data_IF_425136727671
#
_entry.id   IF_425136727671
#
_cell.length_a   1.000
_cell.length_b   1.000
_cell.length_c   1.000
_cell.angle_alpha   90.00
_cell.angle_beta   90.00
_cell.angle_gamma   90.00
#
_symmetry.space_group_name_H-M   'P 1'
#
loop_
_entity.id
_entity.type
_entity.pdbx_description
1 polymer ?
#
# COMPACT_ATOMS: atom_id res chain seq x y z
N UNK A 1 6.29 -8.73 0.98
CA UNK A 1 4.89 -7.96 0.83
C UNK A 1 3.78 -8.42 2.29
N UNK A 2 3.24 -9.59 2.00
CA UNK A 2 2.22 -10.36 2.27
C UNK A 2 3.00 -11.27 3.70
N UNK A 3 3.95 -11.44 3.79
CA UNK A 3 4.84 -12.52 4.11
C UNK A 3 5.23 -11.13 5.81
N UNK A 4 5.50 -9.99 5.60
CA UNK A 4 6.46 -8.99 6.54
C UNK A 4 4.22 -9.13 7.02
N UNK A 5 3.45 -8.47 6.44
CA UNK A 5 2.17 -8.29 7.01
C UNK A 5 1.93 -9.26 8.09
N UNK A 6 1.61 -10.46 7.26
CA UNK A 6 1.77 -11.54 7.74
C UNK A 6 2.05 -12.19 9.34
N UNK A 7 3.82 -11.67 9.27
CA UNK A 7 4.11 -11.92 10.72
C UNK A 7 3.91 -10.30 11.58
N UNK A 8 3.87 -9.75 11.14
CA UNK A 8 3.72 -8.18 11.95
C UNK A 8 2.54 -8.47 12.43
N UNK A 9 1.35 -8.85 11.85
CA UNK A 9 -0.11 -8.86 12.40
C UNK A 9 -0.51 -10.58 13.04
N UNK A 10 0.72 -11.57 13.05
CA UNK A 10 0.31 -13.03 13.32
C UNK A 10 -0.60 -13.26 13.29
N UNK A 11 -0.49 -13.21 11.56
CA UNK A 11 -1.61 -14.02 10.34
C UNK A 11 -1.66 -14.79 9.66
N UNK A 12 -2.33 -16.06 9.17
CA UNK A 12 -1.62 -16.81 8.15
C UNK A 12 -1.57 -16.00 6.54
N UNK A 13 -0.68 -16.05 6.02
CA UNK A 13 -0.14 -15.69 4.66
C UNK A 13 -1.43 -15.82 3.95
N UNK A 14 -2.42 -15.95 3.50
CA UNK A 14 -3.47 -16.09 2.69
C UNK A 14 -4.49 -15.13 3.45
N UNK A 15 -4.75 -14.97 4.67
CA UNK A 15 -5.75 -14.13 5.30
C UNK A 15 -4.86 -12.55 4.70
N UNK A 16 -3.94 -12.54 5.27
CA UNK A 16 -3.02 -11.04 4.87
C UNK A 16 -2.92 -11.18 3.44
N UNK A 17 -2.88 -11.34 2.44
CA UNK A 17 -3.18 -11.46 0.88
C UNK A 17 -4.87 -10.77 1.05
N UNK A 18 -5.48 -11.71 1.51
CA UNK A 18 -6.86 -11.32 1.47
C UNK A 18 -7.20 -10.11 2.05
N UNK A 19 -6.62 -9.02 2.86
CA UNK A 19 -6.71 -8.18 4.19
C UNK A 19 -6.35 -6.99 3.04
N UNK A 20 -5.09 -7.24 2.44
CA UNK A 20 -4.35 -6.63 1.58
C UNK A 20 -5.33 -6.36 0.50
N UNK A 21 -5.49 -7.24 -0.67
CA UNK A 21 -6.58 -6.79 -1.75
C UNK A 21 -7.84 -6.57 -1.35
N UNK A 22 -8.49 -6.32 -0.59
CA UNK A 22 -9.52 -5.68 -0.13
C UNK A 22 -8.78 -4.36 0.21
N UNK A 23 -7.93 -4.18 1.11
CA UNK A 23 -7.83 -2.83 1.47
C UNK A 23 -7.43 -1.95 -0.06
N UNK A 24 -6.40 -2.46 -0.71
CA UNK A 24 -6.22 -1.98 -2.19
C UNK A 24 -7.59 -1.70 -2.75
N UNK A 25 -8.42 -2.87 -2.85
CA UNK A 25 -9.87 -2.08 -3.76
C UNK A 25 -10.29 -1.18 -3.04
N UNK A 26 -10.64 -0.83 -1.83
CA UNK A 26 -11.18 0.58 -1.01
C UNK A 26 -10.09 1.21 -1.63
N UNK A 27 -8.59 1.63 -1.83
CA UNK A 27 -8.02 2.10 -2.14
C UNK A 27 -7.70 2.92 -3.97
N UNK A 28 -9.01 2.04 -4.41
CA UNK A 28 -8.98 1.85 -5.88
C UNK A 28 -10.23 2.97 -5.99
N UNK A 29 -11.11 2.47 -5.21
CA UNK A 29 -12.45 2.97 -4.60
C UNK A 29 -12.70 4.63 -4.65
N UNK A 30 -11.77 4.82 -3.72
CA UNK A 30 -11.30 5.87 -3.11
C UNK A 30 -10.51 7.04 -4.26
N UNK A 31 -10.02 6.71 -5.49
CA UNK A 31 -9.49 7.40 -6.29
C UNK A 31 -8.33 7.57 -5.97
N UNK A 32 -7.34 7.01 -4.99
CA UNK A 32 -6.06 7.23 -4.60
C UNK A 32 -5.20 6.49 -4.98
N UNK A 33 -5.72 5.19 -5.63
CA UNK A 33 -4.76 4.39 -6.53
C UNK A 33 -5.50 3.99 -7.82
N UNK A 34 -4.11 4.13 -9.00
CA UNK A 34 -5.30 3.75 -10.03
C UNK A 34 -4.73 2.24 -10.73
N UNK A 35 -5.53 1.57 -11.12
CA UNK A 35 -5.02 -0.12 -11.35
C UNK A 35 -4.75 0.33 -12.89
N UNK A 36 -3.50 -0.22 -13.71
CA UNK A 36 -3.03 -0.10 -14.93
C UNK A 36 -3.27 -1.34 -15.60
N UNK A 37 -3.90 -1.26 -16.85
CA UNK A 37 -4.36 -1.75 -17.57
C UNK A 37 -2.98 -2.81 -18.15
N UNK A 38 -2.06 -3.04 -17.30
CA UNK A 38 -1.16 -3.92 -17.96
C UNK A 38 -0.89 -5.72 -17.24
N UNK A 39 0.55 -6.28 -18.23
CA UNK A 39 0.05 -7.20 -17.91
C UNK A 39 1.74 -7.33 -17.39
N UNK A 40 2.15 -7.77 -16.12
CA UNK A 40 1.67 -8.09 -14.76
C UNK A 40 0.20 -6.71 -14.50
N UNK A 41 -1.11 -7.48 -13.50
CA UNK A 41 -1.47 -6.06 -13.49
C UNK A 41 -0.87 -5.23 -12.39
N UNK A 42 -0.55 -3.84 -12.56
CA UNK A 42 -0.07 -2.76 -11.89
C UNK A 42 -0.71 -1.73 -11.20
N UNK A 43 -0.50 -0.93 -10.17
CA UNK A 43 -1.03 -0.10 -10.02
C UNK A 43 -0.24 0.86 -9.61
N UNK A 44 -0.68 2.39 -9.65
CA UNK A 44 -0.05 3.60 -9.80
C UNK A 44 -0.60 4.24 -8.25
N UNK A 45 -0.05 4.95 -7.85
CA UNK A 45 -0.73 6.23 -6.95
C UNK A 45 -0.56 6.98 -7.79
N UNK A 46 -2.23 7.58 -7.34
CA UNK A 46 -2.84 9.03 -8.21
C UNK A 46 -2.89 10.29 -7.13
N UNK A 47 -3.27 9.86 -6.70
CA UNK A 47 -3.66 11.11 -5.33
C UNK A 47 -3.09 10.50 -3.74
N UNK A 48 -2.31 11.52 -3.49
CA UNK A 48 -2.15 11.11 -1.92
C UNK A 48 -2.81 11.85 -0.77
N UNK A 49 -3.71 11.46 -0.57
CA UNK A 49 -4.68 12.65 0.08
C UNK A 49 -3.75 13.31 1.30
N UNK A 50 -4.03 14.19 1.83
CA UNK A 50 -3.46 15.20 2.87
C UNK A 50 -3.34 14.66 4.34
N UNK A 51 -4.39 13.84 4.26
CA UNK A 51 -4.41 13.30 5.59
C UNK A 51 -3.71 12.08 5.98
N UNK A 52 -2.81 11.48 4.76
CA UNK A 52 -1.59 10.59 5.12
C UNK A 52 -0.52 11.48 5.21
N UNK A 53 -0.13 12.37 4.38
CA UNK A 53 0.94 13.60 4.86
C UNK A 53 1.01 14.18 6.09
N UNK A 54 -0.51 13.92 6.95
CA UNK A 54 0.02 14.41 8.60
C UNK A 54 1.50 13.98 8.80
N UNK A 55 2.07 14.98 9.75
CA UNK A 55 3.02 14.73 10.26
C UNK A 55 3.37 13.62 11.25
N UNK A 56 3.37 12.51 10.43
CA UNK A 56 3.59 11.28 11.43
C UNK A 56 5.03 11.61 12.16
N UNK A 57 4.89 11.76 13.26
CA UNK A 57 5.76 12.28 14.27
C UNK A 57 7.11 11.29 14.78
N UNK A 58 7.91 12.16 13.82
CA UNK A 58 9.29 11.62 14.14
C UNK A 58 9.83 10.20 13.45
N UNK A 59 10.66 10.52 12.22
CA UNK A 59 11.28 9.20 11.43
C UNK A 59 11.14 8.63 10.24
N UNK A 60 10.39 9.17 9.04
CA UNK A 60 10.88 9.44 7.67
C UNK A 60 11.73 10.05 7.33
N UNK A 61 13.03 9.69 7.06
CA UNK A 61 14.12 10.07 6.58
C UNK A 61 13.65 9.64 4.88
N UNK A 62 13.53 10.38 4.13
CA UNK A 62 13.17 10.33 2.85
C UNK A 62 14.63 10.33 2.27
N UNK A 63 15.50 9.27 2.56
CA UNK A 63 16.71 8.90 2.44
C UNK A 63 16.36 7.38 2.12
N UNK A 64 16.88 6.94 0.59
CA UNK A 64 17.65 7.07 -0.33
C UNK A 64 17.44 6.84 -1.54
N UNK A 65 18.05 8.03 -2.69
CA UNK A 65 17.88 7.16 -4.05
C UNK A 65 18.19 5.99 -4.34
N UNK A 66 17.42 5.66 -5.29
CA UNK A 66 17.58 4.26 -6.00
C UNK A 66 18.55 4.95 -7.10
N UNK A 67 19.94 4.11 -6.72
CA UNK A 67 20.86 4.28 -8.51
C UNK A 67 20.88 2.68 -8.55
#
# INVERSE_FOLDING_TARGET
>A
MAEEYAKEKNIPKQSARKVLEKRLKILVEQGIVERLITYPVSYKLKKLPKILLLPFSKKFRLNESFD
#
